data_IF_986368529270
#
_entry.id   IF_986368529270
#
_cell.length_a   1.000
_cell.length_b   1.000
_cell.length_c   1.000
_cell.angle_alpha   90.00
_cell.angle_beta   90.00
_cell.angle_gamma   90.00
#
_symmetry.space_group_name_H-M   'P 1'
#
loop_
_entity.id
_entity.type
_entity.pdbx_description
1 polymer ?
#
# COMPACT_ATOMS: atom_id res chain seq x y z
N UNK A 1 35.16 -2.96 -29.31
CA UNK A 1 34.89 -4.68 -28.44
C UNK A 1 34.69 -3.98 -27.18
N UNK A 2 33.14 -3.87 -26.59
CA UNK A 2 32.39 -4.31 -25.25
C UNK A 2 31.47 -3.67 -25.72
N UNK A 3 30.34 -4.56 -25.80
CA UNK A 3 28.95 -3.95 -25.80
C UNK A 3 28.15 -4.33 -24.58
N UNK A 4 27.18 -3.46 -24.02
CA UNK A 4 26.09 -4.07 -23.22
C UNK A 4 26.35 -3.11 -21.96
N UNK A 5 25.82 -2.44 -21.80
CA UNK A 5 24.39 -2.38 -21.36
C UNK A 5 23.57 -3.14 -20.38
N UNK A 6 23.65 -1.56 -19.42
CA UNK A 6 22.48 -2.16 -18.61
C UNK A 6 21.96 -0.88 -18.54
N UNK A 7 20.62 -0.37 -19.10
CA UNK A 7 19.59 0.58 -18.55
C UNK A 7 19.56 -0.27 -17.08
N UNK A 8 20.51 0.45 -15.97
CA UNK A 8 19.61 0.41 -14.49
C UNK A 8 17.91 1.04 -14.99
N UNK A 9 17.46 0.41 -15.35
CA UNK A 9 15.46 0.34 -14.99
C UNK A 9 15.93 1.15 -13.47
N UNK A 10 15.50 2.20 -12.90
CA UNK A 10 15.48 2.56 -11.64
C UNK A 10 14.28 2.16 -11.06
N UNK A 11 14.26 1.20 -10.47
CA UNK A 11 13.25 0.20 -10.06
C UNK A 11 12.75 1.79 -8.84
N UNK A 12 11.35 2.09 -8.79
CA UNK A 12 10.83 3.26 -7.76
C UNK A 12 10.84 2.96 -6.56
N UNK A 13 11.87 3.70 -5.61
CA UNK A 13 12.20 3.95 -4.92
C UNK A 13 10.49 3.80 -4.04
N UNK A 14 10.82 3.80 -2.26
CA UNK A 14 9.56 4.16 -1.17
C UNK A 14 8.90 5.03 -1.34
N UNK A 15 9.78 6.17 -1.74
CA UNK A 15 8.95 7.51 -1.56
C UNK A 15 8.48 8.15 -3.13
N UNK A 16 8.73 7.10 -4.25
CA UNK A 16 7.91 7.35 -5.28
C UNK A 16 6.74 6.72 -5.41
N UNK A 17 6.57 5.47 -4.47
CA UNK A 17 5.41 4.91 -4.09
C UNK A 17 4.45 5.21 -3.42
N UNK A 18 5.14 6.02 -2.32
CA UNK A 18 4.44 7.07 -1.58
C UNK A 18 3.58 8.55 -1.97
N UNK A 19 4.61 8.80 -2.68
CA UNK A 19 4.08 10.19 -3.66
C UNK A 19 3.01 9.50 -4.49
N UNK A 20 2.82 8.30 -5.32
CA UNK A 20 1.89 7.72 -6.07
C UNK A 20 0.70 6.94 -5.31
N UNK A 21 0.55 6.97 -3.97
CA UNK A 21 -0.26 6.35 -3.07
C UNK A 21 -0.43 7.66 -2.18
N UNK A 22 -0.81 8.59 -2.35
CA UNK A 22 -1.35 9.80 -1.87
C UNK A 22 -2.37 10.37 -3.46
N UNK A 23 -2.59 10.35 -4.18
CA UNK A 23 -3.46 10.55 -4.77
C UNK A 23 -4.58 9.97 -5.52
N UNK A 24 -3.79 8.23 -4.84
CA UNK A 24 -4.70 7.35 -5.07
C UNK A 24 -5.72 6.64 -4.02
N UNK A 25 -5.26 7.21 -2.83
CA UNK A 25 -6.00 7.41 -1.25
C UNK A 25 -6.65 8.69 -1.46
N UNK A 26 -6.38 9.62 -2.08
CA UNK A 26 -7.52 10.82 -2.57
C UNK A 26 -8.81 10.10 -3.35
N UNK A 27 -8.68 10.14 -3.86
CA UNK A 27 -9.72 9.27 -5.32
C UNK A 27 -10.05 8.31 -4.40
N UNK A 28 -9.67 7.14 -3.54
CA UNK A 28 -10.05 6.27 -2.76
C UNK A 28 -11.48 6.61 -1.64
N UNK A 29 -11.14 8.35 -1.01
CA UNK A 29 -11.80 8.53 0.06
C UNK A 29 -12.74 8.95 -0.71
N UNK A 30 -12.63 10.05 -1.83
CA UNK A 30 -13.82 10.44 -2.75
C UNK A 30 -15.22 9.59 -3.19
N UNK A 31 -14.21 8.47 -3.42
CA UNK A 31 -15.63 7.59 -4.17
C UNK A 31 -15.68 6.72 -3.43
N UNK A 32 -15.05 6.54 -1.71
CA UNK A 32 -15.43 5.62 -0.54
C UNK A 32 -15.00 4.29 -0.96
N UNK A 33 -13.80 4.19 -1.64
CA UNK A 33 -13.37 2.74 -2.32
C UNK A 33 -13.38 1.47 -0.51
N UNK A 34 -13.74 0.47 -1.42
CA UNK A 34 -14.11 -0.65 0.44
C UNK A 34 -12.83 -1.33 -0.39
N UNK A 35 -12.30 -1.92 0.95
CA UNK A 35 -10.90 -3.15 1.01
C UNK A 35 -11.39 -3.90 1.31
N UNK A 36 -11.76 -5.39 0.83
CA UNK A 36 -12.14 -6.13 1.98
C UNK A 36 -10.73 -6.80 2.70
N UNK A 37 -11.13 -6.70 4.10
CA UNK A 37 -9.97 -7.87 4.95
C UNK A 37 -9.61 -9.11 3.96
N UNK A 38 -8.53 -9.56 3.73
CA UNK A 38 -8.04 -11.09 3.90
C UNK A 38 -9.39 -12.49 3.63
N UNK A 39 -9.65 -12.49 4.88
CA UNK A 39 -10.77 -13.18 5.52
C UNK A 39 -12.00 -13.19 5.26
N UNK A 40 -12.20 -11.41 4.43
CA UNK A 40 -13.69 -11.48 3.65
C UNK A 40 -14.56 -11.29 5.23
N UNK A 41 -14.17 -11.18 6.27
CA UNK A 41 -14.86 -10.87 7.74
C UNK A 41 -15.36 -9.30 7.76
N UNK A 42 -13.96 -8.70 7.34
CA UNK A 42 -14.33 -6.91 7.32
C UNK A 42 -14.20 -6.59 6.20
N UNK A 43 -14.45 -5.05 6.28
CA UNK A 43 -14.38 -3.92 5.08
C UNK A 43 -13.59 -3.02 5.57
N UNK A 44 -13.08 -2.51 4.61
CA UNK A 44 -12.24 -1.10 5.20
C UNK A 44 -12.19 -0.28 4.05
N UNK A 45 -11.68 1.54 4.85
CA UNK A 45 -11.75 2.19 3.52
C UNK A 45 -11.15 3.15 4.47
N UNK A 46 -9.79 3.38 3.86
CA UNK A 46 -9.63 5.08 3.63
C UNK A 46 -10.53 6.14 4.11
N UNK A 47 -10.70 6.96 5.20
CA UNK A 47 -11.64 7.97 5.39
C UNK A 47 -11.14 9.71 5.62
N UNK A 48 -9.77 9.27 5.70
CA UNK A 48 -9.58 10.89 6.09
C UNK A 48 -7.99 10.60 5.58
N UNK A 49 -6.96 12.11 4.86
CA UNK A 49 -5.60 11.93 4.97
C UNK A 49 -5.70 13.26 5.93
N UNK A 50 -4.35 12.93 6.57
CA UNK A 50 -3.57 14.36 7.16
C UNK A 50 -2.39 14.73 6.85
N UNK A 51 -2.33 15.54 6.20
CA UNK A 51 -1.45 16.17 5.50
C UNK A 51 0.25 16.52 6.24
N UNK A 52 -0.96 17.37 7.59
CA UNK A 52 0.75 17.57 8.49
C UNK A 52 1.14 16.65 9.22
N UNK A 53 0.65 15.73 9.13
CA UNK A 53 1.33 14.68 10.16
C UNK A 53 1.36 13.28 9.02
N UNK A 54 1.46 13.19 7.43
CA UNK A 54 1.42 12.66 6.41
C UNK A 54 0.87 11.22 7.09
N UNK A 55 -0.60 11.24 7.27
CA UNK A 55 -0.80 10.00 7.74
C UNK A 55 -2.20 9.70 7.20
N UNK A 56 -2.87 8.36 6.96
CA UNK A 56 -4.14 7.77 6.74
C UNK A 56 -5.02 7.26 7.20
N UNK A 57 -5.84 7.66 7.21
CA UNK A 57 -7.48 7.24 8.59
C UNK A 57 -7.60 6.08 8.01
N UNK A 58 -8.01 4.81 8.83
CA UNK A 58 -8.91 4.15 8.51
C UNK A 58 -10.36 3.66 9.04
N UNK A 59 -11.19 3.23 8.41
CA UNK A 59 -12.63 3.24 9.10
C UNK A 59 -13.00 1.64 8.96
N UNK A 60 -12.93 1.10 10.03
CA UNK A 60 -13.81 -0.51 9.17
C UNK A 60 -15.30 -0.21 9.27
N UNK A 61 -16.20 -0.45 7.79
CA UNK A 61 -17.29 -0.04 7.58
C UNK A 61 -18.51 -1.21 8.11
N UNK A 62 -17.84 -1.99 8.63
CA UNK A 62 -18.83 -3.02 9.40
C UNK A 62 -19.04 -2.83 11.09
N UNK A 63 -18.08 -2.09 11.55
CA UNK A 63 -18.41 -1.27 12.95
C UNK A 63 -18.60 -0.09 12.98
N UNK A 64 -17.99 0.69 12.31
CA UNK A 64 -18.00 2.09 12.37
C UNK A 64 -16.66 3.21 13.36
N UNK A 65 -15.50 1.81 13.26
CA UNK A 65 -14.46 1.82 13.58
C UNK A 65 -13.59 2.62 13.37
N UNK A 66 -13.00 3.37 13.97
CA UNK A 66 -11.91 4.82 13.37
C UNK A 66 -10.40 4.89 13.36
N UNK A 67 -10.25 4.13 14.71
CA UNK A 67 -8.78 3.92 15.63
C UNK A 67 -7.53 2.93 14.56
N UNK A 68 -7.82 3.22 13.70
CA UNK A 68 -6.56 2.25 12.60
C UNK A 68 -5.85 3.87 11.66
N UNK A 69 -4.73 3.70 11.12
CA UNK A 69 -4.16 4.83 10.73
C UNK A 69 -2.83 4.50 10.30
N UNK A 70 -2.15 4.49 9.09
CA UNK A 70 -1.21 4.62 8.40
C UNK A 70 -0.04 5.39 8.04
N UNK A 71 0.96 5.53 9.12
CA UNK A 71 1.37 6.72 8.71
C UNK A 71 2.51 6.40 7.46
N UNK A 72 2.97 7.86 7.20
CA UNK A 72 4.60 7.97 5.61
C UNK A 72 5.72 6.52 6.19
N UNK A 73 5.72 6.62 7.23
CA UNK A 73 7.07 5.92 7.72
C UNK A 73 7.03 4.54 7.93
N UNK A 74 5.69 4.03 8.21
CA UNK A 74 5.24 2.73 8.03
C UNK A 74 5.04 2.35 6.81
N UNK A 75 4.20 3.31 6.22
CA UNK A 75 4.33 2.82 4.50
C UNK A 75 5.71 2.73 3.99
N UNK A 76 6.36 3.52 4.17
CA UNK A 76 8.17 3.51 3.24
C UNK A 76 8.43 2.28 3.82
N UNK A 77 8.57 1.94 5.23
CA UNK A 77 9.25 0.63 5.90
C UNK A 77 8.28 -0.68 5.09
N UNK A 78 7.42 -0.94 5.04
CA UNK A 78 6.21 -1.74 4.29
C UNK A 78 6.75 -1.97 2.53
N UNK A 79 6.84 -0.80 1.91
CA UNK A 79 7.57 -0.56 0.61
C UNK A 79 9.08 -1.33 0.27
N UNK A 80 9.75 -0.71 1.31
CA UNK A 80 11.02 -1.21 1.97
C UNK A 80 11.26 -2.49 1.54
N UNK A 81 10.25 -3.46 2.66
CA UNK A 81 10.37 -4.62 2.60
C UNK A 81 10.19 -5.51 1.65
N UNK A 82 8.75 -5.17 0.64
CA UNK A 82 8.19 -5.51 -0.79
C UNK A 82 9.53 -5.28 -1.68
N UNK A 83 10.68 -4.53 -1.81
CA UNK A 83 11.57 -3.98 -2.74
C UNK A 83 12.69 -4.87 -2.85
N UNK A 84 12.69 -5.18 -1.10
CA UNK A 84 14.16 -6.13 -0.59
C UNK A 84 14.35 -7.29 -0.80
N UNK A 85 12.42 -7.72 -1.15
CA UNK A 85 12.21 -9.20 -1.17
C UNK A 85 12.15 -9.37 -3.03
N UNK A 86 12.16 -8.64 -3.48
CA UNK A 86 12.63 -8.88 -5.42
C UNK A 86 10.83 -8.05 -5.93
N UNK A 87 10.11 -7.45 -5.13
CA UNK A 87 9.09 -6.75 -5.51
C UNK A 87 8.21 -7.88 -5.32
N UNK A 88 8.36 -9.09 -5.09
CA UNK A 88 7.00 -9.51 -4.77
C UNK A 88 7.17 -10.28 -3.15
N UNK A 89 5.71 -10.40 -2.47
CA UNK A 89 6.15 -10.78 -1.01
C UNK A 89 4.73 -11.27 -0.37
N UNK A 90 5.11 -12.28 0.18
CA UNK A 90 3.58 -12.86 0.83
C UNK A 90 2.62 -12.06 1.51
N UNK A 91 1.41 -12.25 1.74
CA UNK A 91 0.44 -11.56 2.63
C UNK A 91 0.92 -11.80 4.30
N UNK A 92 1.24 -10.59 4.98
CA UNK A 92 1.58 -10.75 6.10
C UNK A 92 2.98 -10.10 6.59
N UNK A 93 3.64 -10.56 5.75
CA UNK A 93 4.89 -9.81 5.34
C UNK A 93 5.17 -8.27 5.94
N UNK A 94 4.52 -8.07 4.57
CA UNK A 94 4.93 -7.03 4.03
C UNK A 94 4.45 -5.42 5.09
N UNK A 95 3.84 -5.83 5.96
CA UNK A 95 3.14 -5.03 7.19
C UNK A 95 2.65 -6.13 8.29
N UNK A 96 3.29 -5.45 9.84
CA UNK A 96 2.75 -5.99 10.82
C UNK A 96 1.50 -6.33 11.38
N UNK A 97 0.73 -5.00 10.40
CA UNK A 97 -1.03 -4.87 10.48
C UNK A 97 -1.60 -5.70 9.34
N UNK A 98 -2.02 -6.79 9.07
CA UNK A 98 -2.82 -7.33 7.85
C UNK A 98 -3.61 -6.68 7.53
N UNK A 99 -4.67 -5.07 8.13
CA UNK A 99 -5.25 -4.20 7.40
C UNK A 99 -4.42 -3.16 6.69
N UNK A 100 -3.52 -3.10 7.10
CA UNK A 100 -2.71 -1.78 6.07
C UNK A 100 -2.23 -2.50 5.61
N UNK A 101 -1.87 -3.76 5.37
CA UNK A 101 -1.57 -4.27 4.07
C UNK A 101 -2.20 -4.37 2.50
N UNK A 102 -3.53 -5.01 3.30
CA UNK A 102 -4.41 -4.73 1.86
C UNK A 102 -5.27 -3.66 1.58
N UNK A 103 -5.19 -2.65 2.60
CA UNK A 103 -5.04 -1.11 2.30
C UNK A 103 -4.31 -1.04 1.32
N UNK A 104 -3.20 -0.86 1.34
CA UNK A 104 -1.41 -0.41 0.52
C UNK A 104 -1.87 -0.85 -1.12
N UNK A 105 -2.01 -2.20 -0.90
CA UNK A 105 -1.51 -3.42 -1.68
C UNK A 105 -3.11 -2.86 -2.93
N UNK A 106 -4.50 -2.56 -2.40
CA UNK A 106 -5.33 -2.47 -3.02
C UNK A 106 -5.79 -1.42 -3.71
N UNK A 107 -5.20 -0.36 -3.18
CA UNK A 107 -5.26 1.37 -3.11
C UNK A 107 -4.13 1.67 -4.27
N UNK A 108 -2.77 1.09 -3.87
CA UNK A 108 -1.74 1.03 -4.63
C UNK A 108 -1.99 1.40 -6.17
N UNK A 109 -1.36 2.50 -7.07
CA UNK A 109 -1.40 2.26 -8.43
C UNK A 109 -0.26 1.42 -8.93
N UNK A 110 0.40 0.67 -8.41
CA UNK A 110 1.95 -0.53 -8.87
C UNK A 110 1.92 -1.33 -8.33
N UNK A 111 0.62 -1.62 -7.35
CA UNK A 111 0.83 -3.15 -6.24
C UNK A 111 -0.69 -3.62 -7.31
N UNK A 112 -0.28 -5.15 -7.35
CA UNK A 112 -1.41 -6.29 -7.64
C UNK A 112 -1.46 -7.31 -6.35
N UNK A 113 -2.53 -7.44 -5.76
CA UNK A 113 -3.03 -9.10 -4.76
C UNK A 113 -4.00 -9.62 -5.11
N UNK A 114 -3.43 -10.80 -5.18
CA UNK A 114 -4.22 -12.39 -5.39
C UNK A 114 -4.93 -12.12 -3.95
N UNK A 115 -4.59 -11.71 -2.71
CA UNK A 115 -5.28 -11.84 -1.46
C UNK A 115 -4.25 -12.92 -0.88
N UNK A 116 -3.39 -13.80 -1.34
CA UNK A 116 -1.94 -14.19 -0.72
C UNK A 116 -0.91 -13.86 -1.43
N UNK A 117 -0.53 -12.55 -2.06
CA UNK A 117 0.48 -12.52 -2.83
C UNK A 117 0.51 -10.83 -2.97
N UNK A 118 1.59 -10.18 -2.51
CA UNK A 118 1.03 -9.14 -3.20
C UNK A 118 2.94 -8.56 -3.91
N UNK A 119 2.40 -8.16 -5.14
CA UNK A 119 3.68 -7.58 -6.22
C UNK A 119 3.65 -6.17 -6.54
N UNK A 120 4.49 -5.73 -6.67
CA UNK A 120 5.38 -4.15 -7.51
C UNK A 120 4.68 -5.12 -9.10
N UNK A 121 4.04 -4.02 -9.65
CA UNK A 121 4.14 -4.60 -11.21
C UNK A 121 4.97 -3.28 -12.13
N UNK A 122 5.73 -2.82 -11.63
CA UNK A 122 6.65 -1.62 -12.61
C UNK A 122 8.20 -2.51 -11.78
#
# INVERSE_FOLDING_TARGET
MMVEGVDEIMAKGPEEYWSSFIPAAQDAIDNRTQVPSRSGRATYRIWKYDYSAERFFIENENTGRKNSSIGKQEFLNSITKLLHAGGTIDCGEMNSVGLHEVVIAIIHPWLDTDGEVIRSTI
#
